data_IF_564942453471
#
_entry.id   IF_564942453471
#
_cell.length_a   1.000
_cell.length_b   1.000
_cell.length_c   1.000
_cell.angle_alpha   90.00
_cell.angle_beta   90.00
_cell.angle_gamma   90.00
#
_symmetry.space_group_name_H-M   'P 1'
#
loop_
_entity.id
_entity.type
_entity.pdbx_description
1 polymer ?
#
# COMPACT_ATOMS: atom_id res chain seq x y z
N UNK A 1 13.91 -7.36 6.42
CA UNK A 1 14.00 -5.87 6.57
C UNK A 1 12.91 -5.30 6.66
N UNK A 2 12.12 -4.15 7.48
CA UNK A 2 10.99 -3.37 7.99
C UNK A 2 10.80 -2.61 6.83
N UNK A 3 9.58 -2.62 5.88
CA UNK A 3 8.86 -1.50 5.55
C UNK A 3 8.82 -0.50 5.99
N UNK A 4 9.39 0.60 4.89
CA UNK A 4 9.19 2.19 5.88
C UNK A 4 7.35 1.92 5.56
N UNK A 5 7.14 3.54 6.81
CA UNK A 5 5.71 3.86 6.93
C UNK A 5 4.86 3.98 5.63
N UNK A 6 5.51 4.63 4.55
CA UNK A 6 4.77 5.35 3.35
C UNK A 6 5.14 4.49 2.15
N UNK A 7 4.78 3.79 1.32
CA UNK A 7 4.43 2.28 0.35
C UNK A 7 3.65 3.51 -0.72
N UNK A 8 4.93 3.16 -2.13
CA UNK A 8 4.05 3.60 -2.98
C UNK A 8 4.24 1.76 -4.30
N UNK A 9 3.65 1.41 -4.16
CA UNK A 9 3.52 0.05 -5.46
C UNK A 9 3.20 0.16 -6.92
N UNK A 10 4.04 0.20 -7.84
CA UNK A 10 4.10 -0.02 -9.04
C UNK A 10 3.36 -1.15 -9.12
N UNK A 11 2.08 -1.75 -9.57
CA UNK A 11 2.04 -3.01 -10.12
C UNK A 11 2.29 -3.01 -11.48
N UNK A 12 3.07 -3.74 -12.17
CA UNK A 12 3.42 -4.26 -13.55
C UNK A 12 2.58 -5.35 -13.91
N UNK A 13 2.12 -6.31 -13.19
CA UNK A 13 1.89 -7.82 -13.25
C UNK A 13 0.31 -8.24 -12.68
N UNK A 14 -0.26 -7.05 -12.20
CA UNK A 14 -1.56 -6.99 -11.32
C UNK A 14 -1.43 -7.82 -10.17
N UNK A 15 -2.27 -7.59 -9.78
CA UNK A 15 -2.66 -8.98 -8.35
C UNK A 15 -2.98 -10.02 -8.27
N UNK A 16 -2.18 -10.23 -7.27
CA UNK A 16 -2.24 -11.74 -7.41
C UNK A 16 -2.53 -12.59 -5.99
N UNK A 17 -3.29 -13.20 -5.22
CA UNK A 17 -3.73 -13.38 -4.39
C UNK A 17 -2.42 -14.57 -3.41
N UNK A 18 -2.50 -15.37 -4.24
CA UNK A 18 -1.74 -16.73 -4.00
C UNK A 18 -0.22 -16.14 -4.17
N UNK A 19 0.55 -14.84 -4.19
CA UNK A 19 1.51 -14.42 -4.64
C UNK A 19 2.06 -13.22 -4.00
N UNK A 20 0.67 -12.30 -3.46
CA UNK A 20 0.93 -11.31 -2.85
C UNK A 20 0.43 -10.58 -1.94
N UNK A 21 -0.51 -11.64 -1.07
CA UNK A 21 -1.29 -11.78 0.19
C UNK A 21 -0.04 -11.89 1.66
N UNK A 22 0.81 -12.43 1.11
CA UNK A 22 2.21 -12.49 2.15
C UNK A 22 2.85 -11.03 1.96
N UNK A 23 2.84 -10.25 1.02
CA UNK A 23 3.67 -8.98 1.05
C UNK A 23 2.58 -8.08 1.34
N UNK A 24 1.04 -7.91 1.33
CA UNK A 24 0.47 -7.09 1.84
C UNK A 24 0.19 -7.59 3.41
N UNK A 25 0.61 -8.84 4.08
CA UNK A 25 0.93 -9.34 5.11
C UNK A 25 1.73 -8.57 6.58
N UNK A 26 2.97 -8.41 5.53
CA UNK A 26 4.30 -8.01 5.78
C UNK A 26 4.00 -6.81 6.36
N UNK A 27 3.26 -5.80 5.08
CA UNK A 27 3.08 -4.43 5.13
C UNK A 27 2.37 -3.74 6.50
N UNK A 28 1.15 -4.68 6.85
CA UNK A 28 0.32 -4.90 7.92
C UNK A 28 1.35 -5.21 9.51
N UNK A 29 1.88 -6.10 9.40
CA UNK A 29 2.80 -6.28 10.60
C UNK A 29 4.11 -5.16 10.93
N UNK A 30 4.41 -4.32 9.81
CA UNK A 30 5.16 -3.36 9.36
C UNK A 30 4.50 -2.15 10.23
N UNK A 31 3.30 -1.87 10.13
CA UNK A 31 2.17 -0.96 10.48
C UNK A 31 2.63 0.19 9.77
N UNK A 32 2.72 0.41 8.38
CA UNK A 32 2.37 1.26 7.39
C UNK A 32 1.54 2.28 7.54
N UNK A 33 1.53 3.42 7.41
CA UNK A 33 0.31 4.66 7.74
C UNK A 33 0.01 4.85 6.43
N UNK A 34 0.75 4.28 5.11
CA UNK A 34 0.59 4.89 3.63
C UNK A 34 0.56 3.99 3.13
N UNK A 35 -0.36 3.69 1.49
CA UNK A 35 -0.54 2.37 0.78
C UNK A 35 -0.83 3.24 -0.44
N UNK A 36 -0.18 4.05 -1.38
CA UNK A 36 -0.49 4.42 -2.78
C UNK A 36 -0.26 3.18 -3.74
N UNK A 37 -1.28 2.88 -4.50
CA UNK A 37 -1.12 2.15 -5.51
C UNK A 37 -1.19 2.13 -6.92
N UNK A 38 -0.26 2.06 -8.11
CA UNK A 38 -0.94 2.76 -9.48
C UNK A 38 -0.21 1.30 -10.87
N UNK A 39 -0.60 1.75 -11.35
CA UNK A 39 -0.90 0.34 -12.39
C UNK A 39 -1.66 -0.58 -12.73
N UNK A 40 -1.65 -1.55 -12.61
CA UNK A 40 -2.15 -2.76 -13.38
C UNK A 40 -2.93 -3.44 -11.75
N UNK A 41 -3.97 -3.58 -12.05
CA UNK A 41 -5.17 -4.11 -10.90
C UNK A 41 -5.02 -3.10 -9.71
N UNK A 42 -4.93 -2.11 -9.58
CA UNK A 42 -4.08 -1.10 -8.66
C UNK A 42 -5.82 -0.99 -7.46
N UNK A 43 -6.52 -0.95 -7.81
CA UNK A 43 -7.80 -1.12 -7.43
C UNK A 43 -7.86 -2.24 -6.33
N UNK A 44 -7.58 -3.57 -7.63
CA UNK A 44 -7.74 -5.10 -6.66
C UNK A 44 -6.66 -4.93 -5.57
N UNK A 45 -5.48 -4.27 -5.84
CA UNK A 45 -4.25 -4.43 -4.70
C UNK A 45 -5.05 -3.44 -3.24
N UNK A 46 -5.87 -2.16 -3.67
CA UNK A 46 -6.13 -1.35 -2.25
C UNK A 46 -6.86 -2.51 -2.02
N UNK A 47 -7.81 -3.08 -2.69
CA UNK A 47 -9.59 -3.77 -1.88
C UNK A 47 -8.67 -4.86 -0.86
N UNK A 48 -7.71 -5.71 -1.77
CA UNK A 48 -6.79 -6.79 -0.58
C UNK A 48 -6.59 -6.34 0.72
N UNK A 49 -5.61 -5.03 0.95
CA UNK A 49 -5.49 -4.44 1.76
C UNK A 49 -6.48 -4.44 2.65
N UNK A 50 -7.14 -3.73 1.77
CA UNK A 50 -8.25 -2.63 3.18
C UNK A 50 -9.03 -4.51 3.52
N UNK A 51 -9.06 -5.44 3.13
CA UNK A 51 -9.92 -6.03 3.62
C UNK A 51 -8.78 -7.22 4.89
N UNK A 52 -7.61 -6.90 4.28
CA UNK A 52 -6.52 -7.93 5.40
C UNK A 52 -6.50 -6.95 6.68
N UNK A 53 -6.84 -5.33 6.75
CA UNK A 53 -6.92 -4.26 7.76
C UNK A 53 -7.29 -4.38 8.23
N UNK A 54 -8.63 -5.17 8.06
CA UNK A 54 -10.34 -5.06 8.48
C UNK A 54 -10.25 -6.46 9.36
N UNK A 55 -9.49 -7.54 8.79
CA UNK A 55 -9.25 -8.73 9.51
C UNK A 55 -10.58 -9.62 9.33
N UNK A 56 -10.77 -10.42 10.19
CA UNK A 56 -11.70 -11.82 9.49
C UNK A 56 -13.07 -11.26 10.70
N UNK A 57 -13.04 -10.86 11.99
CA UNK A 57 -14.23 -9.95 12.43
C UNK A 57 -13.89 -8.57 12.78
N UNK A 58 -13.28 -7.93 12.00
CA UNK A 58 -13.22 -6.52 11.95
C UNK A 58 -12.40 -6.05 13.45
N UNK A 59 -11.82 -7.22 13.65
CA UNK A 59 -10.55 -6.97 15.01
C UNK A 59 -9.07 -5.74 14.55
N UNK A 60 -9.09 -5.75 13.49
CA UNK A 60 -8.58 -4.41 12.81
C UNK A 60 -8.37 -3.40 13.76
N UNK A 61 -6.59 -3.46 14.32
CA UNK A 61 -6.40 -2.45 15.32
C UNK A 61 -5.64 -0.88 14.66
N UNK A 62 -5.50 -1.17 13.70
CA UNK A 62 -4.29 -0.24 12.87
C UNK A 62 -5.14 0.26 11.80
N UNK A 63 -4.91 1.39 11.36
CA UNK A 63 -5.08 2.59 10.22
C UNK A 63 -4.23 2.31 9.27
N UNK A 64 -4.61 2.11 7.95
CA UNK A 64 -3.82 2.17 6.93
C UNK A 64 -4.48 3.07 5.91
N UNK A 65 -3.82 4.57 5.27
CA UNK A 65 -4.46 5.05 4.48
C UNK A 65 -4.06 4.72 2.76
N UNK A 66 -4.94 3.91 2.23
CA UNK A 66 -5.09 3.18 1.21
C UNK A 66 -5.44 4.46 -0.27
N UNK A 67 -4.48 4.90 -1.41
CA UNK A 67 -4.98 5.14 -2.36
C UNK A 67 -4.95 4.70 -3.79
N UNK A 68 -5.60 4.73 -4.80
CA UNK A 68 -5.45 3.86 -5.85
C UNK A 68 -4.89 4.87 -6.88
N UNK A 69 -4.29 5.05 -7.89
CA UNK A 69 -4.00 6.00 -8.87
C UNK A 69 -3.93 5.09 -10.08
N UNK A 70 -4.99 5.44 -11.19
CA UNK A 70 -4.78 5.10 -12.27
C UNK A 70 -4.88 5.64 -13.62
N UNK A 71 -4.84 7.07 -13.31
CA UNK A 71 -3.83 7.87 -14.54
C UNK A 71 -2.69 8.76 -13.95
N UNK A 72 -2.23 8.47 -12.99
CA UNK A 72 -1.09 9.03 -12.78
C UNK A 72 0.09 8.33 -13.12
N UNK A 73 1.53 9.11 -12.97
CA UNK A 73 2.43 8.99 -13.41
C UNK A 73 2.98 8.43 -11.94
N UNK A 74 4.03 7.51 -11.96
CA UNK A 74 4.96 7.36 -10.57
C UNK A 74 5.23 8.30 -9.53
N UNK A 75 6.07 9.34 -10.71
CA UNK A 75 6.74 10.21 -10.65
C UNK A 75 5.34 11.20 -10.00
N UNK A 76 3.90 11.38 -10.28
CA UNK A 76 3.06 12.11 -9.66
C UNK A 76 3.19 11.67 -8.06
N UNK A 77 2.46 10.10 -7.91
CA UNK A 77 2.17 8.82 -7.18
C UNK A 77 3.26 9.33 -6.10
N UNK A 78 4.57 9.46 -6.59
CA UNK A 78 6.08 9.69 -5.35
C UNK A 78 5.78 10.94 -4.45
N UNK A 79 5.67 11.78 -5.70
CA UNK A 79 5.30 13.32 -5.15
C UNK A 79 4.25 13.54 -4.05
N UNK A 80 3.03 12.88 -4.49
CA UNK A 80 1.60 12.90 -3.48
C UNK A 80 1.87 12.10 -2.06
N UNK A 81 2.73 11.17 -1.98
CA UNK A 81 3.28 10.30 -0.94
C UNK A 81 4.11 10.76 0.12
N UNK A 82 5.09 11.79 -0.84
CA UNK A 82 6.21 12.78 0.03
C UNK A 82 5.31 13.43 0.27
N UNK A 83 4.29 14.46 -0.21
CA UNK A 83 3.98 15.76 0.70
C UNK A 83 2.45 15.36 1.40
N UNK A 84 1.95 13.67 1.55
CA UNK A 84 0.71 12.94 2.83
C UNK A 84 1.43 13.65 4.02
N UNK A 85 1.06 13.80 4.86
CA UNK A 85 1.13 13.73 6.55
C UNK A 85 0.82 12.36 7.08
N UNK A 86 1.91 12.27 7.45
CA UNK A 86 1.17 11.01 8.73
C UNK A 86 1.81 10.99 9.97
N UNK A 87 1.20 10.05 10.82
CA UNK A 87 1.30 10.41 12.67
C UNK A 87 2.73 10.56 12.60
N UNK A 88 3.83 9.39 11.74
CA UNK A 88 5.14 9.72 12.25
C UNK A 88 5.85 10.18 10.94
N UNK A 89 7.13 10.32 10.96
CA UNK A 89 8.08 10.51 9.63
C UNK A 89 8.70 9.51 8.80
N UNK A 90 8.25 9.22 7.59
CA UNK A 90 8.76 7.81 7.10
C UNK A 90 9.18 8.84 5.38
N UNK A 91 10.16 7.94 4.95
CA UNK A 91 10.44 8.00 3.76
C UNK A 91 9.35 7.37 2.73
N UNK A 92 9.71 8.06 1.75
CA UNK A 92 8.50 7.23 0.60
C UNK A 92 9.74 5.58 0.11
N UNK A 93 8.99 4.35 0.11
CA UNK A 93 9.60 3.34 -0.66
C UNK A 93 8.55 3.11 -1.50
N UNK A 94 9.48 2.71 -2.59
CA UNK A 94 8.54 2.14 -3.95
C UNK A 94 8.84 0.90 -4.45
N UNK A 95 8.06 0.35 -4.49
CA UNK A 95 8.25 -1.23 -4.24
C UNK A 95 7.55 -2.01 -5.59
N UNK A 96 8.42 -2.31 -6.73
CA UNK A 96 7.24 -2.71 -8.30
C UNK A 96 7.26 -4.36 -7.73
N UNK A 97 5.79 -4.86 -8.20
CA UNK A 97 5.14 -6.05 -8.51
C UNK A 97 4.36 -6.52 -9.50
#
# INVERSE_FOLDING_TARGET
MAYSGKIVLFSKSGYRSEQDDGFLRELLQDRIELFCVLGQDADKWEDALDWICVGTDGSGQHLIITTCHRNESLEEVVAFAQMFETGHEHTVQVVER
#
